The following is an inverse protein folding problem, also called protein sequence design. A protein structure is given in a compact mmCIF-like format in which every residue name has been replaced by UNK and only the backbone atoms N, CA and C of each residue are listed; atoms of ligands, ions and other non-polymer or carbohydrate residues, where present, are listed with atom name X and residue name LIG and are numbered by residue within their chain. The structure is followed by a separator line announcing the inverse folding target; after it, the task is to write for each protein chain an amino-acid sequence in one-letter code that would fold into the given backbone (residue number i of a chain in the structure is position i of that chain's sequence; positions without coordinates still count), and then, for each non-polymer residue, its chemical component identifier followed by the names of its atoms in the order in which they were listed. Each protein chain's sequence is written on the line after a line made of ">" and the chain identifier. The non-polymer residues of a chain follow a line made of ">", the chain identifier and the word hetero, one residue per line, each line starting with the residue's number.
data_IF_132169654026
#
_entry.id   IF_132169654026
#
_cell.length_a   1.000
_cell.length_b   1.000
_cell.length_c   1.000
_cell.angle_alpha   90.00
_cell.angle_beta   90.00
_cell.angle_gamma   90.00
#
_symmetry.space_group_name_H-M   'P 1'
#
loop_
_entity.id
_entity.type
_entity.pdbx_description
1 polymer ?
#
# COMPACT_ATOMS: atom_id res chain seq x y z
N UNK A 1 8.81 -53.84 -14.60
CA UNK A 1 7.53 -54.11 -14.01
C UNK A 1 6.31 -54.44 -15.13
N UNK A 2 5.49 -55.30 -14.85
CA UNK A 2 4.79 -55.62 -15.66
C UNK A 2 3.70 -54.27 -16.19
N UNK A 3 2.85 -54.43 -17.26
CA UNK A 3 1.96 -53.66 -17.51
C UNK A 3 0.56 -53.69 -16.40
N UNK A 4 0.36 -54.48 -16.20
CA UNK A 4 -0.77 -54.98 -15.45
C UNK A 4 -0.38 -54.31 -14.11
N UNK A 5 0.42 -54.15 -13.65
CA UNK A 5 1.22 -53.48 -11.73
C UNK A 5 1.20 -52.20 -12.61
N UNK A 6 1.30 -51.57 -13.13
CA UNK A 6 1.35 -50.12 -13.66
C UNK A 6 -0.36 -49.48 -13.75
N UNK A 7 -1.02 -50.33 -14.07
CA UNK A 7 -2.59 -49.86 -14.42
C UNK A 7 -3.12 -49.68 -13.47
N UNK A 8 -2.76 -50.73 -12.22
CA UNK A 8 -3.15 -50.94 -10.47
C UNK A 8 -2.69 -49.87 -10.24
N UNK A 9 -1.62 -49.84 -10.06
CA UNK A 9 -1.01 -48.49 -9.23
C UNK A 9 -1.53 -47.41 -10.22
N UNK A 10 -1.82 -46.82 -11.07
CA UNK A 10 -2.41 -45.71 -11.62
C UNK A 10 -4.43 -45.10 -11.10
N UNK A 11 -4.19 -47.06 -11.13
CA UNK A 11 -6.51 -46.79 -10.75
C UNK A 11 -6.61 -46.44 -8.88
N UNK A 12 -5.39 -46.82 -8.24
CA UNK A 12 -5.08 -46.79 -7.19
C UNK A 12 -4.61 -45.61 -6.77
N UNK A 13 -3.89 -44.80 -7.30
CA UNK A 13 -3.92 -43.12 -7.36
C UNK A 13 -5.21 -42.27 -7.88
N UNK A 14 -5.68 -42.56 -8.64
CA UNK A 14 -6.90 -42.18 -9.08
C UNK A 14 -8.04 -42.22 -8.11
N UNK A 15 -8.15 -43.07 -7.35
CA UNK A 15 -9.27 -43.65 -6.09
C UNK A 15 -8.91 -42.36 -5.14
N UNK A 16 -7.44 -42.46 -4.64
CA UNK A 16 -6.99 -41.77 -3.66
C UNK A 16 -7.20 -40.19 -4.50
N UNK A 17 -6.93 -39.30 -5.34
CA UNK A 17 -7.41 -38.08 -5.55
C UNK A 17 -8.58 -38.40 -5.66
N UNK A 18 -9.46 -38.77 -6.44
CA UNK A 18 -11.56 -39.01 -6.54
C UNK A 18 -11.69 -38.89 -4.59
N UNK A 19 -10.76 -39.39 -3.49
CA UNK A 19 -11.16 -38.96 -1.89
C UNK A 19 -11.07 -37.98 -1.52
N UNK A 20 -10.05 -37.66 -2.17
CA UNK A 20 -9.03 -35.93 -1.68
C UNK A 20 -10.52 -35.16 -2.48
N UNK A 21 -10.50 -34.99 -3.71
CA UNK A 21 -12.13 -34.07 -4.11
C UNK A 21 -12.56 -34.49 -3.46
N UNK A 22 -13.64 -35.31 -2.87
CA UNK A 22 -14.42 -35.70 -2.37
C UNK A 22 -14.55 -34.99 -0.45
N UNK A 23 -13.38 -35.06 -0.02
CA UNK A 23 -12.85 -34.41 0.92
C UNK A 23 -13.26 -32.97 1.06
N UNK A 24 -12.61 -32.48 -0.15
CA UNK A 24 -12.60 -31.10 -0.15
C UNK A 24 -13.87 -30.18 -0.38
N UNK A 25 -14.89 -31.43 -1.31
CA UNK A 25 -15.94 -30.60 -0.92
C UNK A 25 -16.88 -30.84 -0.12
N UNK A 26 -16.70 -31.43 0.99
CA UNK A 26 -17.60 -31.63 2.51
C UNK A 26 -16.78 -30.42 3.14
N UNK A 27 -15.96 -30.23 3.28
CA UNK A 27 -14.84 -29.05 4.20
C UNK A 27 -15.81 -27.81 3.53
N UNK A 28 -15.73 -27.64 2.14
CA UNK A 28 -16.60 -26.61 1.37
C UNK A 28 -17.93 -26.33 1.78
N UNK A 29 -18.69 -27.34 2.53
CA UNK A 29 -20.35 -27.31 2.25
C UNK A 29 -20.16 -27.02 3.96
N UNK A 30 -19.11 -27.46 4.76
CA UNK A 30 -18.87 -27.21 6.52
C UNK A 30 -18.49 -25.29 6.37
N UNK A 31 -17.40 -25.15 5.94
CA UNK A 31 -17.59 -23.82 6.02
C UNK A 31 -18.59 -23.18 5.44
N UNK A 32 -19.68 -22.85 4.46
CA UNK A 32 -20.76 -22.49 3.70
C UNK A 32 -21.77 -22.34 5.17
N UNK A 33 -21.74 -23.55 5.81
CA UNK A 33 -22.70 -23.41 6.94
C UNK A 33 -22.69 -22.99 7.43
N UNK A 34 -21.29 -23.01 8.15
CA UNK A 34 -20.53 -22.59 9.61
C UNK A 34 -20.86 -20.72 9.06
N UNK A 35 -20.17 -20.02 8.27
CA UNK A 35 -20.49 -18.90 7.73
C UNK A 35 -21.99 -18.10 7.91
N UNK A 36 -23.00 -19.17 7.28
CA UNK A 36 -24.41 -19.18 7.49
C UNK A 36 -25.06 -18.77 9.08
N UNK A 37 -24.47 -19.75 10.00
CA UNK A 37 -24.80 -19.75 11.28
C UNK A 37 -24.21 -18.56 11.66
N UNK A 38 -23.27 -18.34 11.25
CA UNK A 38 -22.59 -17.02 12.32
C UNK A 38 -22.98 -15.20 11.78
N UNK A 39 -23.56 -15.64 10.04
CA UNK A 39 -24.48 -14.73 9.62
C UNK A 39 -26.01 -14.40 10.64
N UNK A 40 -26.31 -15.74 10.83
CA UNK A 40 -28.00 -15.57 11.42
C UNK A 40 -27.42 -15.20 13.19
N UNK A 41 -26.17 -15.44 13.71
CA UNK A 41 -26.29 -15.29 15.17
C UNK A 41 -26.12 -13.57 15.38
N UNK A 42 -25.44 -13.08 13.96
CA UNK A 42 -24.74 -11.77 14.47
C UNK A 42 -26.46 -10.84 14.02
N UNK A 43 -27.45 -11.20 13.02
CA UNK A 43 -28.45 -10.89 12.64
C UNK A 43 -29.75 -10.98 13.89
N UNK A 44 -29.06 -11.83 14.73
CA UNK A 44 -30.17 -12.45 15.96
C UNK A 44 -29.71 -11.28 17.25
N UNK A 45 -28.59 -11.01 17.24
CA UNK A 45 -28.33 -9.95 18.24
C UNK A 45 -28.60 -8.81 17.72
N UNK A 46 -28.20 -8.28 16.57
CA UNK A 46 -28.91 -7.00 16.31
C UNK A 46 -30.78 -7.05 16.59
N UNK A 47 -31.60 -7.89 16.25
CA UNK A 47 -32.67 -7.88 16.56
C UNK A 47 -32.85 -7.70 18.24
N UNK A 48 -32.11 -8.54 18.95
CA UNK A 48 -31.94 -8.35 20.30
C UNK A 48 -31.90 -6.83 20.62
N UNK A 49 -30.95 -5.97 20.42
CA UNK A 49 -30.66 -5.00 20.56
C UNK A 49 -31.90 -3.89 20.45
N UNK A 50 -32.23 -3.90 18.79
CA UNK A 50 -33.42 -3.14 18.59
C UNK A 50 -33.94 -3.04 19.82
N UNK A 51 -34.53 -4.39 19.81
CA UNK A 51 -35.88 -5.00 20.87
C UNK A 51 -35.41 -4.13 22.13
N UNK A 52 -34.49 -3.79 22.85
CA UNK A 52 -34.08 -3.56 24.05
C UNK A 52 -34.14 -2.04 24.06
N UNK A 53 -34.04 -1.04 22.89
CA UNK A 53 -33.50 0.18 22.69
C UNK A 53 -35.34 0.66 22.12
N UNK A 54 -36.03 -0.44 21.88
CA UNK A 54 -37.40 -0.12 21.49
C UNK A 54 -38.15 -0.22 22.86
N UNK A 55 -37.54 -0.91 24.12
CA UNK A 55 -38.43 -1.46 25.24
C UNK A 55 -38.20 -0.65 26.39
N UNK A 56 -36.76 -0.02 26.63
CA UNK A 56 -36.87 0.92 27.50
C UNK A 56 -37.42 2.38 27.76
N UNK A 57 -38.46 2.15 28.75
CA UNK A 57 -39.23 3.08 29.12
C UNK A 57 -38.79 4.67 29.27
N UNK A 58 -37.47 4.89 28.71
CA UNK A 58 -36.84 6.44 28.74
C UNK A 58 -36.67 6.43 27.15
N UNK A 59 -38.48 7.28 26.48
CA UNK A 59 -37.99 7.59 24.95
C UNK A 59 -37.19 8.95 25.08
N UNK A 60 -36.91 9.32 26.41
CA UNK A 60 -35.84 10.77 26.71
C UNK A 60 -34.52 10.31 27.02
N UNK A 61 -34.25 8.80 26.75
CA UNK A 61 -32.48 8.55 26.72
C UNK A 61 -31.78 8.15 25.31
N UNK A 62 -32.75 8.04 24.22
CA UNK A 62 -32.27 8.01 22.94
C UNK A 62 -32.22 9.40 22.69
N UNK A 63 -30.83 9.37 21.96
CA UNK A 63 -30.22 10.76 21.11
C UNK A 63 -31.91 11.11 20.37
N UNK A 64 -32.47 12.00 20.70
CA UNK A 64 -34.09 12.27 20.48
C UNK A 64 -34.34 12.69 18.52
N UNK A 65 -33.10 12.80 18.02
CA UNK A 65 -33.02 13.33 16.55
C UNK A 65 -33.07 11.70 15.62
N UNK A 66 -32.58 10.51 16.42
CA UNK A 66 -31.77 9.67 15.53
C UNK A 66 -33.06 8.19 15.26
N UNK A 67 -33.34 7.51 14.81
CA UNK A 67 -34.06 6.38 14.90
C UNK A 67 -33.00 5.26 15.43
N UNK A 68 -34.35 4.59 16.50
CA UNK A 68 -33.77 3.13 16.87
C UNK A 68 -32.67 2.34 15.75
N UNK A 69 -33.41 2.25 14.60
CA UNK A 69 -32.60 1.27 13.55
C UNK A 69 -30.82 1.86 13.30
N UNK A 70 -30.99 3.42 13.44
CA UNK A 70 -29.61 3.90 13.30
C UNK A 70 -28.37 3.54 15.10
N UNK A 71 -29.50 4.14 15.65
CA UNK A 71 -29.04 3.61 17.37
C UNK A 71 -28.27 1.39 17.21
N UNK A 72 -28.94 0.96 16.90
CA UNK A 72 -28.81 -0.77 16.90
C UNK A 72 -27.30 -0.75 15.99
N UNK A 73 -27.67 0.33 14.67
CA UNK A 73 -26.25 -0.20 14.16
C UNK A 73 -25.08 1.04 13.87
N UNK A 74 -25.47 1.99 14.68
CA UNK A 74 -24.29 2.32 16.13
C UNK A 74 -23.24 1.35 16.84
N UNK A 75 -24.47 1.09 17.76
CA UNK A 75 -24.43 -0.14 18.65
C UNK A 75 -23.44 -1.38 18.21
N UNK A 76 -24.28 -2.14 17.25
CA UNK A 76 -23.53 -3.11 16.62
C UNK A 76 -22.29 -2.67 16.02
N UNK A 77 -21.99 -1.15 15.40
CA UNK A 77 -20.62 -1.07 14.90
C UNK A 77 -19.53 -0.69 15.83
N UNK A 78 -19.89 -0.36 17.26
CA UNK A 78 -19.11 0.08 18.39
C UNK A 78 -18.92 -1.71 19.28
N UNK A 79 -19.91 -2.67 18.93
CA UNK A 79 -19.69 -3.92 19.74
C UNK A 79 -18.55 -5.18 18.38
N UNK A 80 -18.59 -4.70 17.58
CA UNK A 80 -17.83 -5.31 16.50
C UNK A 80 -16.84 -4.45 16.18
N UNK A 81 -16.90 -3.00 16.56
CA UNK A 81 -15.80 -2.28 17.26
C UNK A 81 -14.91 -2.17 17.97
N UNK A 82 -15.25 -3.08 19.31
CA UNK A 82 -14.98 -3.01 20.47
C UNK A 82 -13.41 -2.28 20.03
N UNK A 83 -12.80 -2.48 19.70
CA UNK A 83 -11.42 -1.75 19.07
C UNK A 83 -11.54 -0.70 17.57
N UNK A 84 -11.73 0.28 17.69
CA UNK A 84 -10.81 1.63 17.29
C UNK A 84 -9.70 1.47 17.83
N UNK A 85 -8.53 0.35 17.18
CA UNK A 85 -7.76 -0.31 18.13
C UNK A 85 -6.28 1.07 17.49
N UNK A 86 -5.99 1.57 18.19
CA UNK A 86 -5.18 2.74 17.94
C UNK A 86 -4.29 1.82 17.28
N UNK A 87 -3.55 0.44 17.76
CA UNK A 87 -2.54 0.20 16.75
C UNK A 87 -3.01 -1.71 16.97
N UNK A 88 -2.78 -2.03 15.53
CA UNK A 88 -2.56 -3.69 15.70
C UNK A 88 -1.63 -4.13 16.46
N UNK A 89 -1.95 -5.01 16.73
CA UNK A 89 -0.55 -6.31 17.70
C UNK A 89 0.31 -6.94 16.50
N UNK A 90 1.56 -6.95 16.62
CA UNK A 90 2.33 -7.68 15.76
C UNK A 90 1.76 -9.19 15.26
N UNK A 91 0.96 -9.63 15.49
CA UNK A 91 0.13 -11.08 15.03
C UNK A 91 -0.83 -10.29 14.40
N UNK A 92 -1.52 -9.64 14.49
CA UNK A 92 -2.48 -8.71 13.49
C UNK A 92 -1.60 -8.10 12.22
N UNK A 93 -0.63 -7.68 12.47
CA UNK A 93 0.60 -7.70 11.44
C UNK A 93 0.90 -8.46 10.58
N UNK A 94 1.50 -9.70 11.06
CA UNK A 94 1.34 -10.90 10.67
C UNK A 94 0.23 -11.42 9.71
N UNK A 95 -0.81 -11.91 10.26
CA UNK A 95 -1.97 -11.69 9.35
C UNK A 95 -2.49 -10.67 8.16
N UNK A 96 -2.22 -9.54 8.80
CA UNK A 96 -2.71 -8.14 7.53
C UNK A 96 -1.58 -8.43 6.26
N UNK A 97 0.03 -8.93 6.41
CA UNK A 97 0.78 -8.99 5.39
C UNK A 97 0.35 -10.46 4.75
N UNK A 98 -0.02 -11.51 5.59
CA UNK A 98 0.17 -12.73 4.80
C UNK A 98 -1.15 -12.65 3.73
N UNK A 99 -2.53 -11.99 4.37
CA UNK A 99 -3.79 -11.46 3.63
C UNK A 99 -3.27 -10.56 2.70
N UNK A 100 -2.09 -9.58 2.44
CA UNK A 100 -2.05 -8.53 1.48
C UNK A 100 -1.17 -9.45 0.46
N UNK A 101 -0.35 -10.58 0.62
CA UNK A 101 0.44 -11.17 0.20
C UNK A 101 -0.56 -11.98 -0.64
N UNK A 102 -1.89 -13.06 -0.58
CA UNK A 102 -2.50 -13.33 -0.94
C UNK A 102 -3.31 -13.08 -1.83
N UNK A 103 -3.69 -11.71 -1.79
CA UNK A 103 -4.87 -11.12 -2.36
C UNK A 103 -4.18 -9.64 -3.61
N UNK A 104 -2.60 -9.71 -3.21
CA UNK A 104 -1.65 -9.03 -4.12
C UNK A 104 -1.55 -9.37 -5.55
N UNK A 105 -1.92 -8.55 -6.47
CA UNK A 105 -1.78 -8.69 -7.64
C UNK A 105 -0.76 -7.45 -8.44
N UNK A 106 0.29 -7.64 -8.60
CA UNK A 106 1.37 -6.91 -8.92
C UNK A 106 1.50 -5.84 -7.71
N UNK A 107 0.96 -4.75 -8.80
CA UNK A 107 0.77 -3.63 -8.35
C UNK A 107 -0.74 -2.95 -7.47
N UNK A 108 -1.49 -3.84 -7.47
CA UNK A 108 -2.35 -3.70 -6.91
C UNK A 108 -3.35 -4.76 -5.56
N UNK A 109 -3.65 -3.65 -4.75
CA UNK A 109 -3.93 -4.27 -3.27
C UNK A 109 -5.49 -4.31 -3.35
N UNK A 110 -6.67 -4.83 -3.17
CA UNK A 110 -7.85 -4.90 -2.75
C UNK A 110 -7.98 -4.56 -0.95
N UNK A 111 -7.50 -3.57 -0.33
CA UNK A 111 -7.49 -3.18 0.73
C UNK A 111 -8.79 -3.23 1.24
N UNK A 112 -9.96 -3.47 0.39
CA UNK A 112 -11.25 -3.50 0.67
C UNK A 112 -11.70 -4.69 1.28
N UNK A 113 -10.71 -5.83 0.04
CA UNK A 113 -10.99 -7.10 0.50
C UNK A 113 -10.15 -7.68 1.85
N UNK A 114 -9.41 -6.90 1.92
CA UNK A 114 -8.36 -7.37 3.01
C UNK A 114 -8.87 -7.18 4.31
N UNK A 115 -9.34 -5.68 4.51
CA UNK A 115 -10.16 -5.32 5.51
C UNK A 115 -11.20 -6.12 5.84
N UNK A 116 -12.33 -6.84 4.88
CA UNK A 116 -13.62 -7.63 5.08
C UNK A 116 -12.55 -9.25 5.81
N UNK A 117 -12.01 -9.83 5.14
CA UNK A 117 -11.31 -11.06 5.89
C UNK A 117 -11.04 -10.49 7.04
N UNK A 118 -9.98 -9.70 7.66
CA UNK A 118 -9.80 -8.84 9.00
C UNK A 118 -10.60 -8.60 10.20
N UNK A 119 -11.75 -8.86 9.54
CA UNK A 119 -13.28 -8.19 10.19
C UNK A 119 -12.97 -6.55 10.67
N UNK A 120 -11.82 -5.89 9.81
CA UNK A 120 -11.58 -4.37 10.46
C UNK A 120 -12.22 -3.28 9.28
N UNK A 121 -12.01 -2.06 9.99
CA UNK A 121 -11.95 -0.81 8.64
C UNK A 121 -11.42 -0.82 8.25
N UNK A 122 -11.45 -0.55 6.76
CA UNK A 122 -10.36 -0.04 5.94
C UNK A 122 -9.71 1.09 6.12
N UNK A 123 -10.10 1.95 6.68
CA UNK A 123 -9.53 3.53 7.39
C UNK A 123 -8.30 2.50 8.43
N UNK A 124 -8.44 2.00 9.33
CA UNK A 124 -7.50 1.12 9.95
C UNK A 124 -6.55 0.04 9.06
N UNK A 125 -7.19 -0.82 8.04
CA UNK A 125 -5.89 -1.00 7.57
C UNK A 125 -5.48 -0.35 6.31
N UNK A 126 -5.75 0.71 5.92
CA UNK A 126 -4.87 1.51 4.98
C UNK A 126 -3.88 2.84 6.42
N UNK A 127 -4.57 2.62 6.92
CA UNK A 127 -3.53 3.29 8.22
C UNK A 127 -2.27 2.63 7.88
N UNK A 128 -2.91 1.16 8.69
CA UNK A 128 -1.54 0.71 9.35
C UNK A 128 -0.70 -0.29 8.17
N UNK A 129 -0.84 -0.81 6.54
CA UNK A 129 -0.38 -0.62 5.57
C UNK A 129 0.39 0.24 4.85
N UNK A 130 0.04 1.84 5.31
CA UNK A 130 0.98 2.64 5.41
C UNK A 130 2.23 2.73 6.07
N UNK A 131 2.27 2.17 7.09
CA UNK A 131 3.01 2.06 8.20
C UNK A 131 3.88 0.60 8.03
N UNK A 132 3.42 -0.19 7.50
CA UNK A 132 4.30 -1.52 7.58
C UNK A 132 5.09 -1.93 6.01
N UNK A 133 4.16 -1.45 4.97
CA UNK A 133 4.50 -1.80 3.66
C UNK A 133 6.19 -1.96 2.85
N UNK A 134 6.84 -2.85 2.96
CA UNK A 134 8.01 -3.33 2.97
C UNK A 134 8.57 -2.27 1.73
N UNK A 135 8.05 -1.73 0.88
CA UNK A 135 8.35 -0.80 -0.92
C UNK A 135 8.38 0.65 0.09
N UNK A 136 7.84 0.87 1.40
CA UNK A 136 8.06 2.23 1.43
C UNK A 136 9.33 2.28 2.66
N UNK A 137 10.27 3.20 2.40
CA UNK A 137 11.56 3.39 3.55
C UNK A 137 11.38 4.58 4.63
N UNK A 138 11.06 3.90 5.98
CA UNK A 138 11.01 5.57 7.38
C UNK A 138 12.19 5.25 8.19
N UNK A 139 12.99 6.02 7.38
CA UNK A 139 14.18 6.29 8.64
C UNK A 139 15.03 7.15 7.69
N UNK A 140 16.01 7.44 8.22
CA UNK A 140 17.23 8.31 8.07
C UNK A 140 17.59 8.47 6.38
N UNK A 141 18.69 9.20 5.86
CA UNK A 141 19.19 9.03 4.90
C UNK A 141 19.88 8.82 4.80
N UNK A 142 20.92 7.42 3.95
CA UNK A 142 21.92 7.08 3.99
C UNK A 142 22.67 7.91 2.67
N UNK A 143 23.79 7.45 2.91
CA UNK A 143 24.77 8.40 2.02
C UNK A 143 24.62 7.62 0.46
N UNK A 144 24.13 6.29 0.35
CA UNK A 144 23.97 5.53 -0.93
C UNK A 144 22.96 6.59 -1.70
N UNK A 145 21.70 6.28 -0.67
CA UNK A 145 20.48 7.31 -1.23
C UNK A 145 20.49 8.77 -1.69
N UNK A 146 21.66 9.26 -1.02
CA UNK A 146 22.10 10.69 -1.04
C UNK A 146 22.31 10.58 -2.44
N UNK A 147 23.92 10.16 -2.68
CA UNK A 147 24.31 9.87 -4.62
C UNK A 147 22.95 9.38 -4.98
N UNK A 148 22.39 8.56 -4.86
CA UNK A 148 21.31 8.26 -5.97
C UNK A 148 20.82 9.26 -6.56
N UNK A 149 19.74 10.07 -5.35
CA UNK A 149 19.19 11.14 -5.28
C UNK A 149 19.95 12.03 -6.37
N UNK A 150 20.52 12.83 -6.28
CA UNK A 150 21.98 13.72 -6.62
C UNK A 150 21.84 13.28 -7.68
N UNK A 151 22.62 11.89 -8.50
CA UNK A 151 22.81 11.24 -9.95
C UNK A 151 21.45 11.42 -10.85
N UNK A 152 20.08 10.62 -10.29
CA UNK A 152 19.16 10.93 -11.06
C UNK A 152 18.74 12.62 -10.95
N UNK A 153 18.92 13.45 -10.21
CA UNK A 153 18.64 14.82 -10.44
C UNK A 153 19.58 15.51 -11.47
N UNK A 154 20.54 15.03 -11.88
CA UNK A 154 21.55 15.06 -12.73
C UNK A 154 21.13 14.71 -14.33
N UNK A 155 20.86 13.49 -13.70
CA UNK A 155 19.85 12.92 -15.42
C UNK A 155 19.09 13.62 -15.68
N UNK A 156 18.46 14.49 -14.86
CA UNK A 156 17.05 14.94 -15.12
C UNK A 156 17.48 16.56 -15.14
N UNK A 157 18.86 16.90 -15.16
CA UNK A 157 19.18 18.43 -15.31
C UNK A 157 19.10 18.85 -16.71
N UNK A 158 19.38 18.17 -17.66
CA UNK A 158 18.48 18.47 -19.09
C UNK A 158 17.27 19.20 -19.45
N UNK A 159 16.62 19.12 -18.72
CA UNK A 159 15.34 19.31 -18.69
C UNK A 159 15.23 20.48 -18.04
N UNK A 160 14.07 21.55 -18.74
CA UNK A 160 13.75 22.47 -17.57
C UNK A 160 13.13 22.83 -16.07
N UNK A 161 12.74 21.06 -15.98
CA UNK A 161 11.77 21.19 -14.64
C UNK A 161 12.55 19.63 -14.57
N UNK A 162 12.92 19.49 -13.16
CA UNK A 162 13.37 18.19 -12.42
C UNK A 162 11.75 17.80 -12.51
N UNK A 163 11.82 16.52 -12.93
CA UNK A 163 10.51 15.57 -12.71
C UNK A 163 10.96 14.07 -11.01
N UNK A 164 10.47 14.98 -10.62
CA UNK A 164 10.54 14.36 -9.12
C UNK A 164 9.90 12.67 -8.78
N UNK A 165 8.74 12.58 -9.87
CA UNK A 165 8.38 11.47 -10.33
C UNK A 165 9.66 10.41 -10.99
N UNK A 166 9.94 10.32 -11.97
CA UNK A 166 11.12 9.69 -12.18
C UNK A 166 12.48 9.83 -10.94
N UNK A 167 13.07 10.78 -10.32
CA UNK A 167 13.84 10.71 -8.94
C UNK A 167 13.31 9.85 -8.20
N UNK A 168 11.87 10.22 -7.99
CA UNK A 168 11.71 9.12 -6.89
C UNK A 168 11.50 7.06 -7.52
N UNK A 169 11.22 6.96 -8.45
CA UNK A 169 11.51 5.97 -9.20
C UNK A 169 12.76 5.05 -9.03
N UNK A 170 13.97 6.18 -9.23
CA UNK A 170 15.23 5.71 -8.89
C UNK A 170 15.83 5.25 -6.96
N UNK A 171 15.06 6.42 -6.73
CA UNK A 171 15.50 6.19 -5.12
C UNK A 171 14.20 5.58 -5.07
N UNK A 172 14.33 3.94 -4.91
CA UNK A 172 13.32 3.45 -4.86
C UNK A 172 12.97 3.06 -3.24
N UNK A 173 11.22 3.25 -2.82
CA UNK A 173 10.62 3.75 -1.43
C UNK A 173 10.78 4.85 -1.27
N UNK A 174 11.52 6.04 -1.98
CA UNK A 174 11.55 7.67 -1.25
C UNK A 174 10.26 7.93 -2.16
N UNK A 175 9.21 8.85 -1.50
CA UNK A 175 8.20 9.50 -2.46
C UNK A 175 9.01 10.17 -2.91
N UNK A 176 8.20 11.10 -4.18
CA UNK A 176 8.84 12.30 -4.67
C UNK A 176 9.30 13.76 -3.79
N UNK A 177 8.44 13.61 -2.60
CA UNK A 177 8.11 14.60 -1.48
C UNK A 177 9.18 14.67 -0.97
N UNK A 178 9.71 13.48 -0.46
CA UNK A 178 10.51 13.69 0.18
C UNK A 178 12.50 13.08 -0.36
N UNK A 179 12.08 13.32 -1.25
CA UNK A 179 13.51 13.22 -2.47
C UNK A 179 13.88 14.84 -3.11
N UNK A 180 12.69 15.76 -3.03
CA UNK A 180 12.47 16.93 -2.95
C UNK A 180 13.31 17.40 -1.78
N UNK A 181 12.71 17.20 -0.97
CA UNK A 181 12.88 17.84 0.28
C UNK A 181 14.71 17.58 0.98
N UNK A 182 14.45 16.39 0.41
CA UNK A 182 16.34 15.83 0.94
C UNK A 182 16.99 16.59 -0.45
N UNK A 183 16.67 16.95 -1.51
CA UNK A 183 17.66 17.61 -2.30
C UNK A 183 17.81 19.01 -1.24
N UNK A 184 16.81 19.99 -1.22
CA UNK A 184 16.81 20.85 -1.06
C UNK A 184 17.66 21.45 0.07
N UNK A 185 17.64 20.25 1.06
CA UNK A 185 18.51 20.06 2.41
C UNK A 185 20.40 20.14 1.81
N UNK A 186 20.27 18.79 0.83
CA UNK A 186 21.62 18.61 0.53
C UNK A 186 22.37 20.32 -0.41
N UNK A 187 21.35 20.76 -0.87
CA UNK A 187 21.84 22.13 -2.11
C UNK A 187 22.13 23.37 -1.42
N UNK A 188 20.79 23.34 0.11
CA UNK A 188 21.49 24.90 1.03
C UNK A 188 22.18 24.86 1.02
N UNK A 189 22.91 25.82 0.51
CA UNK A 189 23.92 26.92 0.42
C UNK A 189 24.68 26.70 2.05
N UNK A 190 25.44 25.79 2.24
CA UNK A 190 26.24 25.73 3.24
C UNK A 190 27.96 26.25 2.66
N UNK A 191 28.21 27.48 3.29
CA UNK A 191 29.55 27.55 3.29
C UNK A 191 30.99 27.08 3.61
N UNK A 192 30.72 25.82 4.31
CA UNK A 192 31.86 25.05 4.25
C UNK A 192 31.49 23.75 4.62
N UNK A 193 31.33 23.61 3.46
CA UNK A 193 31.02 22.07 2.47
C UNK A 193 32.41 21.51 1.73
N UNK A 194 33.01 20.90 1.83
CA UNK A 194 33.76 20.37 0.66
C UNK A 194 33.38 19.49 -0.15
N UNK A 195 33.69 19.98 -1.64
CA UNK A 195 33.19 19.50 -2.56
C UNK A 195 33.08 17.90 -3.14
N UNK A 196 31.97 17.51 -2.91
CA UNK A 196 32.13 16.30 -3.50
C UNK A 196 32.54 15.70 -4.89
N UNK A 197 32.97 14.93 -5.34
CA UNK A 197 32.64 14.27 -6.16
C UNK A 197 31.63 14.63 -7.66
N UNK A 198 30.55 14.95 -7.38
CA UNK A 198 29.41 15.15 -8.35
C UNK A 198 29.32 16.44 -8.24
N UNK A 199 29.63 16.95 -7.37
CA UNK A 199 29.57 18.76 -7.90
C UNK A 199 31.31 19.27 -8.75
N UNK A 200 31.30 18.42 -8.90
CA UNK A 200 32.81 18.66 -9.94
C UNK A 200 32.39 18.49 -11.54
N UNK A 201 31.43 17.41 -11.41
CA UNK A 201 30.78 17.33 -12.53
C UNK A 201 29.61 18.12 -13.15
N UNK A 202 28.79 18.31 -12.22
CA UNK A 202 27.92 19.40 -12.07
C UNK A 202 28.09 20.70 -12.32
N UNK A 203 29.18 21.14 -12.06
CA UNK A 203 29.88 22.48 -12.82
C UNK A 203 30.38 22.22 -13.94
N UNK A 204 31.02 21.26 -14.23
CA UNK A 204 31.36 21.03 -15.57
C UNK A 204 30.31 20.81 -16.78
N UNK A 205 29.23 20.27 -16.54
CA UNK A 205 28.28 20.00 -17.11
C UNK A 205 27.24 21.66 -17.03
N UNK A 206 27.47 22.31 -16.22
CA UNK A 206 26.24 23.50 -16.20
C UNK A 206 27.25 24.50 -17.34
N UNK A 207 28.84 24.62 -17.00
CA UNK A 207 29.39 25.58 -18.06
C UNK A 207 29.37 25.41 -19.59
N UNK A 208 29.60 23.89 -19.91
CA UNK A 208 28.99 23.00 -21.50
C UNK A 208 27.11 23.46 -21.75
N UNK A 209 26.68 23.39 -20.94
CA UNK A 209 25.17 23.78 -21.53
C UNK A 209 25.42 25.36 -21.71
N UNK A 210 26.18 26.44 -20.14
CA UNK A 210 26.37 28.10 -20.97
C UNK A 210 26.49 28.27 -22.40
N UNK A 211 27.76 27.30 -22.37
CA UNK A 211 29.13 27.96 -23.70
C UNK A 211 27.59 27.75 -25.23
N UNK A 212 27.31 26.17 -25.20
CA UNK A 212 26.44 25.81 -26.17
C UNK A 212 25.59 27.13 -26.54
N UNK A 213 24.64 27.33 -25.06
CA UNK A 213 23.29 28.70 -25.33
C UNK A 213 24.27 29.78 -25.73
N UNK A 214 25.52 30.39 -25.70
CA UNK A 214 26.25 31.29 -25.89
C UNK A 214 26.65 30.99 -27.58
N UNK A 215 27.10 29.86 -28.19
CA UNK A 215 27.17 29.71 -29.02
C UNK A 215 26.05 29.69 -29.86
N UNK A 216 24.71 29.33 -30.14
CA UNK A 216 23.45 28.91 -30.58
C UNK A 216 23.36 30.37 -30.58
N UNK A 217 23.30 31.18 -29.38
CA UNK A 217 23.51 32.96 -29.54
C UNK A 217 24.24 33.81 -30.36
N UNK A 218 25.19 33.64 -30.83
CA UNK A 218 26.28 33.99 -31.61
C UNK A 218 25.71 33.34 -32.92
N UNK A 219 25.40 32.47 -33.13
CA UNK A 219 25.13 31.52 -34.55
C UNK A 219 24.01 32.45 -35.19
N UNK A 220 22.87 32.73 -34.25
CA UNK A 220 21.94 33.16 -34.74
C UNK A 220 21.96 34.85 -35.10
N UNK A 221 22.68 35.63 -34.27
CA UNK A 221 23.12 37.33 -34.70
C UNK A 221 23.69 36.92 -35.86
N UNK A 222 24.57 36.11 -36.10
CA UNK A 222 25.25 36.38 -37.56
C UNK A 222 24.81 35.93 -38.68
N UNK A 223 23.38 35.23 -38.43
CA UNK A 223 22.52 35.42 -39.63
C UNK A 223 21.67 36.53 -40.47
N UNK A 224 21.31 37.00 -39.01
CA UNK A 224 20.48 38.43 -39.00
C UNK A 224 21.56 39.84 -39.99
N UNK A 225 22.75 39.47 -39.49
CA UNK A 225 23.36 40.56 -40.06
C UNK A 225 23.64 40.53 -41.63
N UNK A 226 23.40 39.48 -42.71
CA UNK A 226 23.83 38.78 -43.80
C UNK A 226 22.69 39.36 -44.90
N UNK A 227 21.61 40.28 -44.36
CA UNK A 227 20.65 40.29 -45.06
C UNK A 227 20.71 42.20 -45.38
#
# INVERSE_FOLDING_TARGET
>A
MNSQSLQNIRRMIQREEKARLSSKEILEKLIKNVAQEIRQNKLNQFNKTIEILQTSKHRQSSLPQRSTYLCANRFMFLENNRLNKLKFSNDEINQLKQVIQEYRNENYIPLNKVAYELGCSLSSVRREWRNIDPNVRRGQWNRNEDNILLESVFKQSNRQKINWNLVASDVTGRSKTKCFQRYLILTKRTTNKPFQPFDDQFVLQQHQIKNDKKQKKFSSISKETQT
#
